data_IF_703108626866
#
_entry.id   IF_703108626866
#
_cell.length_a   1.000
_cell.length_b   1.000
_cell.length_c   1.000
_cell.angle_alpha   90.00
_cell.angle_beta   90.00
_cell.angle_gamma   90.00
#
_symmetry.space_group_name_H-M   'P 1'
#
loop_
_entity.id
_entity.type
_entity.pdbx_description
1 polymer ?
#
# COMPACT_ATOMS: atom_id res chain seq x y z
N UNK A 1 3.77 6.31 -22.55
CA UNK A 1 2.14 6.01 -23.07
C UNK A 1 1.40 5.56 -21.55
N UNK A 2 -0.03 6.24 -20.91
CA UNK A 2 -0.40 5.96 -19.91
C UNK A 2 -1.86 5.18 -20.39
N UNK A 3 -2.30 3.78 -19.52
CA UNK A 3 -3.44 3.27 -19.59
C UNK A 3 -3.89 3.22 -18.21
N UNK A 4 -5.40 2.86 -18.44
CA UNK A 4 -5.69 2.57 -17.30
C UNK A 4 -6.42 0.88 -16.48
N UNK A 5 -6.60 0.82 -15.96
CA UNK A 5 -6.65 -0.63 -15.30
C UNK A 5 -8.02 -1.24 -14.41
N UNK A 6 -9.21 -0.88 -14.67
CA UNK A 6 -10.49 -0.52 -13.73
C UNK A 6 -11.10 -2.39 -13.70
N UNK A 7 -12.81 -2.23 -12.65
CA UNK A 7 -13.15 -3.26 -13.45
C UNK A 7 -13.90 -3.25 -14.42
N UNK A 8 -13.81 -2.33 -15.46
CA UNK A 8 -14.54 -2.35 -16.81
C UNK A 8 -13.93 -3.40 -17.54
N UNK A 9 -12.41 -3.61 -17.62
CA UNK A 9 -11.82 -4.25 -18.33
C UNK A 9 -11.89 -5.90 -18.11
N UNK A 10 -12.16 -6.63 -18.92
CA UNK A 10 -12.49 -8.28 -18.82
C UNK A 10 -10.48 -8.70 -18.36
N UNK A 11 -10.45 -10.12 -18.65
CA UNK A 11 -9.70 -10.82 -18.16
C UNK A 11 -8.66 -10.66 -19.20
N UNK A 12 -9.15 -10.93 -20.52
CA UNK A 12 -7.90 -11.22 -21.71
C UNK A 12 -7.47 -9.14 -21.70
N UNK A 13 -8.36 -8.36 -21.60
CA UNK A 13 -8.04 -7.33 -22.24
C UNK A 13 -6.99 -6.40 -20.65
N UNK A 14 -7.12 -7.32 -19.75
CA UNK A 14 -6.39 -6.72 -18.21
C UNK A 14 -4.67 -7.70 -18.77
N UNK A 15 -4.93 -9.04 -19.17
CA UNK A 15 -3.90 -9.87 -19.15
C UNK A 15 -3.12 -8.74 -20.93
N UNK A 16 -3.85 -8.42 -21.44
CA UNK A 16 -2.89 -7.81 -22.88
C UNK A 16 -2.28 -6.14 -22.14
N UNK A 17 -2.68 -5.90 -21.27
CA UNK A 17 -2.37 -4.09 -20.65
C UNK A 17 -0.93 -4.47 -19.83
N UNK A 18 -1.47 -5.66 -19.01
CA UNK A 18 0.01 -6.14 -18.60
C UNK A 18 0.90 -6.64 -18.94
N UNK A 19 0.99 -7.10 -20.33
CA UNK A 19 1.60 -7.82 -21.41
C UNK A 19 2.59 -6.40 -21.91
N UNK A 20 1.39 -5.58 -22.85
CA UNK A 20 2.12 -3.93 -23.04
C UNK A 20 3.04 -3.51 -22.32
N UNK A 21 2.80 -3.63 -20.54
CA UNK A 21 3.40 -2.80 -19.91
C UNK A 21 5.10 -3.52 -19.42
N UNK A 22 5.08 -4.49 -19.39
CA UNK A 22 6.55 -5.64 -19.55
C UNK A 22 7.25 -5.41 -20.84
N UNK A 23 6.08 -5.41 -21.58
CA UNK A 23 6.87 -5.04 -22.62
C UNK A 23 7.49 -3.46 -23.11
N UNK A 24 7.32 -2.63 -21.83
CA UNK A 24 7.83 -1.39 -21.83
C UNK A 24 6.27 -0.40 -23.22
N UNK A 25 5.82 -0.61 -23.68
CA UNK A 25 4.77 0.23 -24.59
C UNK A 25 3.90 1.00 -23.98
N UNK A 26 3.45 0.67 -22.77
CA UNK A 26 2.52 1.45 -21.57
C UNK A 26 4.25 1.68 -20.65
N UNK A 27 3.74 3.22 -20.23
CA UNK A 27 5.01 3.40 -19.12
C UNK A 27 4.15 3.35 -17.65
N UNK A 28 2.64 3.46 -17.78
CA UNK A 28 2.14 4.06 -16.35
C UNK A 28 0.79 3.09 -16.53
N UNK A 29 0.23 2.46 -15.33
CA UNK A 29 -1.07 1.95 -15.36
C UNK A 29 -1.80 2.36 -13.96
N UNK A 30 -3.06 2.87 -14.51
CA UNK A 30 -3.93 3.36 -13.55
C UNK A 30 -4.91 2.57 -12.88
N UNK A 31 -4.58 2.10 -11.89
CA UNK A 31 -5.12 0.88 -11.07
C UNK A 31 -6.08 1.33 -10.28
N UNK A 32 -7.52 1.16 -10.54
CA UNK A 32 -8.65 1.43 -9.09
C UNK A 32 -9.27 -0.02 -8.12
N UNK A 33 -8.74 -0.40 -7.65
CA UNK A 33 -9.08 -1.74 -6.87
C UNK A 33 -8.86 -3.02 -7.45
N UNK A 34 -8.33 -2.90 -8.51
CA UNK A 34 -7.82 -4.08 -9.57
C UNK A 34 -6.46 -4.75 -9.18
N UNK A 35 -5.54 -3.79 -8.27
CA UNK A 35 -4.44 -4.86 -7.99
C UNK A 35 -4.26 -5.69 -6.87
N UNK A 36 -5.87 -5.79 -5.83
CA UNK A 36 -6.16 -6.58 -5.40
C UNK A 36 -6.36 -8.17 -6.05
N UNK A 37 -6.96 -7.93 -6.82
CA UNK A 37 -7.77 -9.18 -7.28
C UNK A 37 -6.92 -9.70 -8.39
N UNK A 38 -5.89 -10.84 -7.82
CA UNK A 38 -5.39 -11.77 -8.79
C UNK A 38 -4.19 -11.39 -9.71
N UNK A 39 -3.97 -9.99 -10.05
CA UNK A 39 -3.12 -9.49 -10.91
C UNK A 39 -1.88 -9.49 -10.77
N UNK A 40 -0.52 -10.26 -11.31
CA UNK A 40 0.26 -10.18 -11.06
C UNK A 40 1.71 -9.35 -12.13
N UNK A 41 2.08 -8.24 -11.56
CA UNK A 41 3.33 -7.24 -12.14
C UNK A 41 4.31 -7.15 -11.99
N UNK A 42 5.17 -8.09 -11.69
CA UNK A 42 6.10 -8.38 -11.35
C UNK A 42 7.41 -7.20 -11.93
N UNK A 43 7.32 -6.77 -12.78
CA UNK A 43 8.22 -5.54 -13.30
C UNK A 43 8.09 -4.35 -12.87
N UNK A 44 6.83 -4.08 -12.10
CA UNK A 44 6.21 -2.75 -11.23
C UNK A 44 7.70 -2.56 -10.81
N UNK A 45 8.26 -1.40 -11.05
CA UNK A 45 9.71 -0.71 -10.50
C UNK A 45 9.05 0.70 -9.32
N UNK A 46 8.11 1.33 -10.04
CA UNK A 46 7.69 2.58 -8.97
C UNK A 46 6.05 2.33 -9.08
N UNK A 47 5.34 2.76 -7.79
CA UNK A 47 4.28 2.40 -7.33
C UNK A 47 3.60 4.22 -6.82
N UNK A 48 3.14 4.42 -7.21
CA UNK A 48 2.16 5.65 -6.59
C UNK A 48 0.88 5.58 -5.87
N UNK A 49 0.80 5.60 -4.64
CA UNK A 49 -0.52 4.82 -3.62
C UNK A 49 -1.42 6.21 -3.76
N UNK A 50 -2.22 6.80 -4.26
CA UNK A 50 -2.76 8.20 -3.94
C UNK A 50 -4.30 7.89 -2.93
N UNK A 51 -4.67 6.80 -2.72
CA UNK A 51 -6.16 6.10 -1.81
C UNK A 51 -5.71 4.71 -1.61
N UNK A 52 -5.72 4.33 0.17
CA UNK A 52 -6.34 3.48 0.35
C UNK A 52 -7.40 3.41 1.30
N UNK A 53 -7.71 2.08 1.47
CA UNK A 53 -9.02 2.01 2.51
C UNK A 53 -8.01 1.17 3.38
N UNK A 54 -8.35 1.24 4.44
CA UNK A 54 -8.56 0.75 6.02
C UNK A 54 -8.34 -0.93 6.27
N UNK A 55 -8.55 -1.61 5.33
CA UNK A 55 -8.09 -2.89 5.25
C UNK A 55 -7.15 -3.15 5.46
N UNK A 56 -6.42 -3.59 6.15
CA UNK A 56 -4.70 -4.11 6.24
C UNK A 56 -4.59 -5.21 5.72
N UNK A 57 -5.53 -6.21 5.32
CA UNK A 57 -5.18 -7.04 4.53
C UNK A 57 -4.96 -6.77 2.74
N UNK A 58 -5.73 -6.18 2.46
CA UNK A 58 -5.77 -5.55 0.71
C UNK A 58 -4.23 -4.66 0.61
N UNK A 59 -3.84 -3.85 1.89
CA UNK A 59 -2.80 -3.09 1.51
C UNK A 59 -1.52 -3.68 1.60
N UNK A 60 -1.32 -4.65 2.55
CA UNK A 60 -0.57 -5.58 2.47
C UNK A 60 0.11 -6.51 1.21
N UNK A 61 -0.93 -7.50 1.18
CA UNK A 61 -1.19 -7.60 -0.76
C UNK A 61 -0.93 -7.06 -1.81
N UNK A 62 -1.17 -5.61 -1.44
CA UNK A 62 -0.99 -4.89 -2.92
C UNK A 62 0.63 -4.48 -3.19
N UNK A 63 1.23 -4.31 -1.44
CA UNK A 63 2.55 -4.44 -0.87
C UNK A 63 3.49 -5.16 -1.60
N UNK A 64 3.20 -6.77 -0.98
CA UNK A 64 3.59 -7.67 -1.65
C UNK A 64 3.53 -7.93 -3.28
N UNK A 65 2.39 -7.24 -3.94
CA UNK A 65 3.07 -7.42 -5.30
C UNK A 65 3.86 -6.52 -6.13
N UNK A 66 4.03 -5.24 -5.67
CA UNK A 66 4.42 -3.95 -5.89
C UNK A 66 6.07 -4.58 -5.51
N UNK A 67 6.59 -5.30 -4.20
CA UNK A 67 7.90 -5.74 -3.98
C UNK A 67 8.06 -7.02 -4.12
N UNK A 68 7.67 -7.76 -5.56
CA UNK A 68 7.87 -8.88 -5.76
C UNK A 68 9.20 -8.94 -6.88
N UNK A 69 9.60 -9.60 -6.32
CA UNK A 69 11.26 -10.13 -7.09
C UNK A 69 11.07 -10.59 -8.30
N UNK A 70 11.87 -9.20 -9.62
CA UNK A 70 12.15 -9.57 -10.92
C UNK A 70 13.09 -9.74 -11.31
N UNK A 71 13.24 -10.56 -12.37
CA UNK A 71 14.58 -10.17 -12.93
C UNK A 71 15.12 -8.53 -13.48
N UNK A 72 16.90 -8.44 -12.65
CA UNK A 72 17.21 -7.39 -12.64
C UNK A 72 16.09 -6.15 -11.76
N UNK A 73 14.93 -6.53 -10.40
CA UNK A 73 14.53 -5.79 -9.94
C UNK A 73 15.13 -6.36 -8.20
N UNK A 74 16.04 -5.23 -8.52
CA UNK A 74 16.77 -5.19 -6.59
C UNK A 74 15.83 -4.26 -5.23
N UNK A 75 14.57 -3.77 -6.07
CA UNK A 75 14.33 -3.13 -5.07
C UNK A 75 12.95 -2.34 -6.35
N UNK A 76 11.60 -1.78 -5.26
CA UNK A 76 10.81 -0.71 -5.49
C UNK A 76 10.94 0.23 -4.78
N UNK A 77 10.35 1.38 -5.60
CA UNK A 77 9.65 2.73 -4.84
C UNK A 77 8.65 3.06 -4.87
N UNK A 78 8.23 3.26 -3.85
CA UNK A 78 6.71 3.26 -3.31
C UNK A 78 6.36 4.53 -2.82
N UNK A 79 5.28 5.77 -3.58
CA UNK A 79 5.34 6.79 -3.16
C UNK A 79 4.10 6.86 -2.52
N UNK A 80 3.25 6.85 -1.19
CA UNK A 80 2.16 7.32 -0.57
C UNK A 80 1.88 7.75 -0.47
N UNK A 81 0.75 9.07 -0.42
CA UNK A 81 -0.15 9.88 0.33
C UNK A 81 -0.67 9.29 1.57
N UNK A 82 -0.19 10.31 2.14
CA UNK A 82 -0.66 9.96 3.89
C UNK A 82 -1.59 11.80 4.02
N UNK A 83 -3.05 11.56 4.29
CA UNK A 83 -3.38 12.34 4.72
C UNK A 83 -4.18 12.62 6.19
N UNK A 84 -3.82 13.58 6.71
CA UNK A 84 -3.28 13.73 8.11
C UNK A 84 -4.73 14.23 8.05
N UNK A 85 -5.51 14.22 9.42
CA UNK A 85 -6.75 15.03 9.42
C UNK A 85 -6.35 15.82 10.38
N UNK A 86 -7.53 16.90 10.87
CA UNK A 86 -6.71 18.01 12.51
C UNK A 86 -6.87 17.14 13.51
N UNK A 87 -5.79 18.08 14.60
CA UNK A 87 -5.81 16.68 15.54
C UNK A 87 -7.07 15.96 16.45
N UNK A 88 -8.46 16.80 16.16
CA UNK A 88 -9.64 16.30 17.02
C UNK A 88 -9.93 14.96 16.17
N UNK A 89 -9.18 14.72 15.13
CA UNK A 89 -9.93 13.29 14.47
C UNK A 89 -8.83 12.22 14.33
N UNK A 90 -8.59 11.62 15.81
CA UNK A 90 -7.47 10.66 15.91
C UNK A 90 -7.77 9.79 15.67
N UNK A 91 -8.73 9.46 15.40
CA UNK A 91 -9.05 7.82 14.63
C UNK A 91 -8.82 7.65 13.08
N UNK A 92 -9.11 8.59 12.73
CA UNK A 92 -8.47 8.76 11.13
C UNK A 92 -7.07 8.62 11.19
N UNK A 93 -6.80 9.88 11.68
CA UNK A 93 -5.04 9.68 12.15
C UNK A 93 -4.20 8.04 12.16
N UNK A 94 -4.71 7.60 13.44
CA UNK A 94 -4.59 6.36 13.21
C UNK A 94 -4.36 5.19 12.53
N UNK A 95 -5.67 5.22 11.71
CA UNK A 95 -5.52 4.70 10.54
C UNK A 95 -4.39 4.68 9.14
N UNK A 96 -4.36 6.09 9.18
CA UNK A 96 -3.22 6.52 8.46
C UNK A 96 -1.91 6.01 9.03
N UNK A 97 -1.80 6.34 10.07
CA UNK A 97 -0.17 6.30 10.72
C UNK A 97 0.27 4.92 10.50
N UNK A 98 -0.72 3.94 10.82
CA UNK A 98 -0.61 2.74 10.80
C UNK A 98 -0.40 2.06 9.46
N UNK A 99 -0.99 2.54 8.54
CA UNK A 99 -0.69 2.12 6.87
C UNK A 99 0.79 2.62 7.03
N UNK A 100 0.98 4.19 7.01
CA UNK A 100 2.44 4.84 7.21
C UNK A 100 3.63 3.74 8.03
N UNK A 101 3.41 3.16 9.25
CA UNK A 101 4.52 2.57 10.03
C UNK A 101 4.62 0.75 9.05
N UNK A 102 3.66 0.09 8.51
CA UNK A 102 3.55 -0.52 7.55
C UNK A 102 4.59 -0.68 6.27
N UNK A 103 4.69 0.53 6.04
CA UNK A 103 5.32 0.76 4.70
C UNK A 103 7.00 1.28 5.45
N UNK A 104 6.83 1.81 6.18
CA UNK A 104 8.04 2.30 6.95
C UNK A 104 9.44 1.32 7.05
N UNK A 105 8.37 0.33 8.27
CA UNK A 105 9.31 -0.36 8.98
C UNK A 105 9.90 -1.55 8.10
N UNK A 106 9.99 -1.68 6.21
CA UNK A 106 10.54 -2.44 5.71
C UNK A 106 11.44 -1.35 4.43
N UNK A 107 11.44 -0.44 4.61
CA UNK A 107 12.00 0.44 3.60
C UNK A 107 13.40 0.32 3.68
N UNK A 108 14.13 0.97 2.72
CA UNK A 108 15.53 1.24 3.24
C UNK A 108 16.31 2.20 4.23
N UNK A 109 15.30 3.01 4.23
CA UNK A 109 15.61 4.26 5.09
C UNK A 109 14.25 4.32 6.30
N UNK A 110 14.59 3.26 6.42
CA UNK A 110 13.79 2.42 7.98
C UNK A 110 13.76 3.51 8.99
N UNK A 111 15.18 3.76 9.72
CA UNK A 111 15.68 4.73 10.52
C UNK A 111 14.56 6.42 10.54
N UNK A 112 14.52 6.55 9.60
CA UNK A 112 14.65 8.13 9.30
C UNK A 112 12.81 8.21 8.91
N UNK A 113 12.11 6.98 8.54
CA UNK A 113 10.72 7.07 8.54
C UNK A 113 10.07 6.98 10.15
N UNK A 114 10.83 5.75 10.03
CA UNK A 114 10.17 5.92 11.82
C UNK A 114 10.25 6.64 12.82
N UNK A 115 11.42 8.02 12.94
CA UNK A 115 11.46 8.99 13.20
C UNK A 115 10.55 9.48 13.31
N UNK A 116 10.37 9.73 12.09
CA UNK A 116 9.31 10.74 11.30
C UNK A 116 7.96 10.22 12.28
N UNK A 117 7.11 9.06 12.36
CA UNK A 117 6.60 8.90 12.46
C UNK A 117 6.09 8.58 14.30
N UNK A 118 7.06 8.74 14.70
CA UNK A 118 7.04 8.81 16.30
C UNK A 118 6.97 10.19 16.30
N UNK A 119 7.72 11.71 15.43
CA UNK A 119 7.28 12.86 15.84
C UNK A 119 5.35 12.86 15.49
N UNK A 120 5.04 12.25 14.62
CA UNK A 120 3.88 12.74 14.26
C UNK A 120 2.45 11.63 15.43
N UNK A 121 3.24 10.45 16.12
CA UNK A 121 2.57 10.00 16.88
C UNK A 121 1.93 10.82 17.76
N UNK A 122 3.28 11.59 18.29
CA UNK A 122 3.01 12.65 19.62
C UNK A 122 2.73 13.93 19.35
N UNK A 123 2.29 13.89 17.75
CA UNK A 123 1.45 15.01 17.39
C UNK A 123 -0.04 15.23 17.53
N UNK A 124 -0.64 13.64 17.43
CA UNK A 124 -1.81 13.11 17.60
C UNK A 124 -2.04 12.65 19.33
N UNK A 125 -0.92 12.55 19.89
CA UNK A 125 -1.37 12.04 20.87
C UNK A 125 -1.51 10.71 21.21
N UNK A 126 -0.82 9.70 20.53
CA UNK A 126 -0.73 7.93 20.08
C UNK A 126 0.74 7.26 20.47
N UNK A 127 0.23 6.44 20.69
CA UNK A 127 1.45 5.36 20.84
C UNK A 127 1.84 4.45 19.50
N UNK A 128 2.93 3.50 19.85
CA UNK A 128 3.12 2.50 18.73
C UNK A 128 1.89 1.65 18.79
N UNK A 129 1.77 1.06 20.00
CA UNK A 129 0.63 0.35 20.47
C UNK A 129 -0.82 0.65 19.70
N UNK A 130 -1.00 1.88 19.68
CA UNK A 130 -2.50 2.35 18.80
C UNK A 130 -2.20 2.04 17.33
N UNK A 131 -1.27 1.92 17.04
CA UNK A 131 -0.75 1.98 15.05
C UNK A 131 -0.31 0.49 14.72
N UNK A 132 0.16 -0.07 16.09
CA UNK A 132 0.55 -1.85 15.92
C UNK A 132 -0.95 -2.70 15.65
N UNK A 133 -0.32 -3.57 14.27
CA UNK A 133 -1.44 -4.36 13.46
C UNK A 133 -1.81 -5.97 14.51
N UNK A 134 -1.01 -6.21 14.99
CA UNK A 134 -1.43 -7.18 16.30
C UNK A 134 -2.71 -7.32 16.87
N UNK A 135 -3.20 -6.14 16.75
CA UNK A 135 -4.73 -6.07 17.83
C UNK A 135 -5.67 -6.66 17.44
N UNK A 136 -5.61 -6.92 15.73
CA UNK A 136 -6.60 -7.14 15.15
C UNK A 136 -7.10 -8.52 14.87
N UNK A 137 -5.69 -9.02 14.69
CA UNK A 137 -6.30 -11.30 14.60
C UNK A 137 -6.69 -11.08 15.73
N UNK A 138 -6.43 -10.67 17.10
CA UNK A 138 -7.09 -11.29 18.45
C UNK A 138 -8.32 -10.88 18.60
N UNK A 139 -9.21 -10.04 18.12
CA UNK A 139 -10.13 -9.03 17.64
C UNK A 139 -11.30 -10.28 17.33
N UNK A 140 -11.09 -10.47 15.88
CA UNK A 140 -11.72 -11.37 14.63
C UNK A 140 -11.94 -12.87 15.25
N UNK A 141 -10.98 -13.09 16.09
CA UNK A 141 -10.85 -14.63 17.05
C UNK A 141 -11.90 -14.64 18.30
N UNK A 142 -12.46 -13.50 18.43
CA UNK A 142 -13.42 -13.15 19.79
C UNK A 142 -14.88 -13.13 19.02
N UNK A 143 -14.85 -12.67 18.39
CA UNK A 143 -16.52 -12.57 17.39
C UNK A 143 -16.93 -13.80 16.87
N UNK A 144 -16.14 -15.32 16.76
CA UNK A 144 -16.66 -16.36 15.96
C UNK A 144 -16.83 -17.41 17.52
N UNK A 145 -16.82 -17.26 18.58
CA UNK A 145 -17.17 -17.93 19.30
C UNK A 145 -18.86 -17.53 20.12
#
# INVERSE_FOLDING_TARGET
KASQFTAQENMTERMELVDAFNKGEISALAAIRCLDEGINIPSIKSALILSSNDDYREFVQRRGRILRLYDNKESAVIYDIVVLPSNDLTEWAKIELRRYREYAKLSINCDETMDELDDLLVQYGLSEEDVDVYDYEEMEDEIDE
#
